data_IF_511759418888
#
_entry.id   IF_511759418888
#
_cell.length_a   1.000
_cell.length_b   1.000
_cell.length_c   1.000
_cell.angle_alpha   90.00
_cell.angle_beta   90.00
_cell.angle_gamma   90.00
#
_symmetry.space_group_name_H-M   'P 1'
#
loop_
_entity.id
_entity.type
_entity.pdbx_description
1 polymer ?
#
# COMPACT_ATOMS: atom_id res chain seq x y z
N UNK A 1 84.02 35.70 11.45
CA UNK A 1 85.46 34.84 12.51
C UNK A 1 84.49 33.61 13.30
N UNK A 2 85.14 32.21 13.19
CA UNK A 2 84.69 31.33 14.02
C UNK A 2 83.33 30.99 13.61
N UNK A 3 83.01 29.98 13.82
CA UNK A 3 83.49 28.05 13.65
C UNK A 3 82.37 27.54 13.99
N UNK A 4 82.17 26.34 13.37
CA UNK A 4 81.92 25.00 13.74
C UNK A 4 81.15 24.59 14.65
N UNK A 5 80.65 23.07 14.67
CA UNK A 5 80.77 22.17 14.38
C UNK A 5 79.20 21.35 14.53
N UNK A 6 78.73 20.52 14.11
CA UNK A 6 79.35 19.25 13.37
C UNK A 6 78.35 18.39 14.77
N UNK A 7 77.59 17.70 14.44
CA UNK A 7 77.12 15.75 14.54
C UNK A 7 75.66 15.60 14.76
N UNK A 8 74.96 14.76 14.59
CA UNK A 8 75.51 12.97 14.59
C UNK A 8 73.55 12.86 15.50
N UNK A 9 72.72 12.29 14.64
CA UNK A 9 72.61 10.68 13.90
C UNK A 9 71.90 10.19 15.32
N UNK A 10 70.98 9.78 15.29
CA UNK A 10 69.99 8.47 15.36
C UNK A 10 68.80 8.11 14.64
N UNK A 11 68.65 7.62 14.11
CA UNK A 11 67.35 6.59 13.09
C UNK A 11 66.53 6.52 14.69
N UNK A 12 65.38 6.48 15.03
CA UNK A 12 64.46 5.41 15.24
C UNK A 12 63.24 5.47 14.26
N UNK A 13 63.07 4.62 13.50
CA UNK A 13 61.63 4.42 12.89
C UNK A 13 60.81 3.76 13.73
N UNK A 14 59.91 4.01 14.15
CA UNK A 14 58.71 3.83 14.36
C UNK A 14 57.48 3.83 13.52
N UNK A 15 57.82 3.21 12.43
CA UNK A 15 56.31 3.07 11.43
C UNK A 15 54.81 2.26 12.49
N UNK A 16 54.11 3.19 12.52
CA UNK A 16 52.80 3.41 13.06
C UNK A 16 52.00 2.72 11.96
N UNK A 17 51.09 1.52 11.51
CA UNK A 17 50.45 1.44 10.58
C UNK A 17 49.44 2.06 11.16
N UNK A 18 48.99 2.92 11.15
CA UNK A 18 47.31 3.32 11.16
C UNK A 18 46.50 2.24 10.08
N UNK A 19 45.94 1.10 11.25
CA UNK A 19 44.89 0.50 10.11
C UNK A 19 43.77 1.26 10.31
N UNK A 20 43.14 1.76 9.05
CA UNK A 20 42.02 2.56 8.97
C UNK A 20 41.32 1.29 8.84
N UNK A 21 40.13 0.83 9.92
CA UNK A 21 38.96 0.42 9.90
C UNK A 21 37.93 1.41 9.46
N UNK A 22 37.36 1.03 8.07
CA UNK A 22 36.57 0.93 7.55
C UNK A 22 35.67 0.42 7.90
N UNK A 23 34.87 0.87 8.97
CA UNK A 23 33.82 0.63 9.53
C UNK A 23 33.16 0.82 8.16
N UNK A 24 32.27 0.26 7.62
CA UNK A 24 31.34 0.02 6.23
C UNK A 24 30.12 0.35 6.78
N UNK A 25 29.43 1.43 7.60
CA UNK A 25 28.49 2.11 7.58
C UNK A 25 27.40 1.46 6.84
N UNK A 26 26.95 0.09 6.88
CA UNK A 26 25.63 -0.46 6.30
C UNK A 26 24.90 0.82 6.27
N UNK A 27 24.39 1.58 5.16
CA UNK A 27 23.29 2.40 5.15
C UNK A 27 22.33 1.67 4.63
N UNK A 28 21.55 0.94 6.06
CA UNK A 28 19.96 0.12 5.92
C UNK A 28 19.77 0.99 5.25
N UNK A 29 19.16 0.57 3.76
CA UNK A 29 18.03 1.20 3.27
C UNK A 29 16.83 1.73 3.57
N UNK A 30 16.07 2.87 4.25
CA UNK A 30 15.42 3.18 4.68
C UNK A 30 14.30 1.95 4.25
N UNK A 31 13.34 1.33 5.46
CA UNK A 31 12.40 0.37 4.83
C UNK A 31 11.36 1.03 4.45
N UNK A 32 10.84 0.87 2.94
CA UNK A 32 10.26 1.72 2.12
C UNK A 32 8.79 1.28 2.91
N UNK A 33 8.30 2.09 3.57
CA UNK A 33 7.01 2.68 4.35
C UNK A 33 6.08 1.94 3.60
N UNK A 34 5.21 0.73 4.31
CA UNK A 34 4.53 0.20 3.34
C UNK A 34 2.67 1.14 2.99
N UNK A 35 2.94 1.14 1.76
CA UNK A 35 1.55 2.39 0.80
C UNK A 35 0.72 1.95 1.63
N UNK A 36 -0.59 2.70 1.52
CA UNK A 36 -1.53 2.16 2.18
C UNK A 36 -2.64 3.37 0.94
N UNK A 37 -3.54 2.30 0.17
CA UNK A 37 -4.29 2.97 -0.93
C UNK A 37 -5.60 2.50 -1.05
N UNK A 38 -6.42 3.61 -1.27
CA UNK A 38 -7.87 3.54 -1.53
C UNK A 38 -8.86 3.68 -3.24
N UNK A 39 -8.69 2.42 -3.56
CA UNK A 39 -9.98 2.36 -4.79
C UNK A 39 -11.38 3.21 -4.60
N UNK A 40 -11.63 3.95 -5.22
CA UNK A 40 -12.85 4.76 -5.21
C UNK A 40 -13.73 3.84 -6.37
N UNK A 41 -14.71 3.33 -6.36
CA UNK A 41 -15.85 2.54 -7.77
C UNK A 41 -16.95 2.92 -7.35
N UNK A 42 -17.48 3.77 -8.39
CA UNK A 42 -19.02 4.26 -8.74
C UNK A 42 -20.00 3.72 -9.97
N UNK A 43 -18.93 3.64 -10.67
CA UNK A 43 -19.19 3.19 -12.24
C UNK A 43 -19.78 2.03 -12.83
N UNK A 44 -20.86 1.71 -13.19
CA UNK A 44 -20.92 0.16 -13.25
C UNK A 44 -19.91 -0.54 -14.33
N UNK A 45 -19.99 0.55 -15.24
CA UNK A 45 -19.34 0.37 -16.70
C UNK A 45 -17.80 0.09 -16.06
N UNK A 46 -17.21 0.43 -15.07
CA UNK A 46 -15.59 0.24 -14.57
C UNK A 46 -15.26 -0.92 -14.06
N UNK A 47 -16.03 -1.95 -13.69
CA UNK A 47 -16.16 -2.85 -12.68
C UNK A 47 -14.88 -4.01 -12.65
N UNK A 48 -14.64 -4.53 -13.58
CA UNK A 48 -13.64 -5.61 -14.79
C UNK A 48 -12.22 -4.62 -14.36
N UNK A 49 -11.97 -3.46 -15.04
CA UNK A 49 -11.07 -2.50 -14.89
C UNK A 49 -10.88 -2.54 -13.44
N UNK A 50 -11.55 -1.55 -13.08
CA UNK A 50 -10.62 -1.36 -11.48
C UNK A 50 -10.48 -2.57 -10.97
N UNK A 51 -11.01 -3.35 -10.63
CA UNK A 51 -10.99 -5.17 -9.72
C UNK A 51 -9.21 -5.38 -11.28
N UNK A 52 -9.22 -5.56 -12.17
CA UNK A 52 -8.18 -5.57 -12.89
C UNK A 52 -6.88 -5.34 -12.18
N UNK A 53 -7.16 -3.40 -11.90
CA UNK A 53 -6.21 -2.48 -11.25
C UNK A 53 -5.24 -3.33 -9.79
N UNK A 54 -6.87 -3.57 -9.22
CA UNK A 54 -6.15 -3.92 -7.68
C UNK A 54 -5.50 -5.19 -7.94
N UNK A 55 -5.78 -6.15 -8.77
CA UNK A 55 -5.05 -7.47 -9.09
C UNK A 55 -3.49 -7.41 -9.48
N UNK A 56 -3.80 -6.44 -10.65
CA UNK A 56 -2.29 -5.64 -10.94
C UNK A 56 -1.18 -5.08 -9.73
N UNK A 57 -1.89 -4.39 -9.34
CA UNK A 57 -1.11 -3.31 -8.28
C UNK A 57 -0.32 -4.52 -6.91
N UNK A 58 -1.48 -5.43 -6.34
CA UNK A 58 -0.63 -6.55 -5.59
C UNK A 58 0.34 -6.97 -6.38
N UNK A 59 0.32 -7.70 -7.59
CA UNK A 59 1.16 -8.47 -8.07
C UNK A 59 2.39 -7.63 -8.20
N UNK A 60 2.15 -5.97 -8.77
CA UNK A 60 3.76 -5.62 -9.02
C UNK A 60 4.35 -5.09 -8.01
N UNK A 61 3.66 -5.00 -6.51
CA UNK A 61 4.44 -4.42 -5.64
C UNK A 61 4.71 -6.03 -4.71
N UNK A 62 4.32 -7.26 -5.01
CA UNK A 62 4.94 -8.65 -4.64
C UNK A 62 3.76 -9.31 -3.79
N UNK A 63 2.49 -8.87 -3.64
CA UNK A 63 1.69 -9.11 -3.24
C UNK A 63 0.95 -8.36 -1.94
N UNK A 64 -0.16 -9.06 -1.18
CA UNK A 64 -0.59 -8.10 -0.42
C UNK A 64 -0.12 -8.00 1.18
N UNK A 65 0.80 -8.26 1.34
CA UNK A 65 2.03 -7.93 2.73
C UNK A 65 2.54 -6.59 2.47
N UNK A 66 2.78 -5.97 0.96
CA UNK A 66 3.52 -5.05 0.82
C UNK A 66 2.37 -3.91 0.71
N UNK A 67 1.72 -3.87 0.64
CA UNK A 67 0.52 -2.60 -0.42
C UNK A 67 -0.68 -2.63 1.00
N UNK A 68 -1.24 -1.74 1.51
CA UNK A 68 -2.52 -2.24 2.22
C UNK A 68 -3.70 -1.15 1.60
N UNK A 69 -4.41 -1.92 1.00
CA UNK A 69 -5.92 -1.79 0.07
C UNK A 69 -7.27 -1.65 0.68
N UNK A 70 -7.64 -0.11 0.10
CA UNK A 70 -8.82 -0.69 0.54
C UNK A 70 -9.55 -0.22 -0.45
N UNK A 71 -10.78 -0.81 -0.82
CA UNK A 71 -11.73 -0.91 -1.84
C UNK A 71 -13.47 -0.13 -1.44
N UNK A 72 -13.89 1.05 -2.31
CA UNK A 72 -14.90 1.77 -1.68
C UNK A 72 -15.95 1.77 -2.87
N UNK A 73 -16.83 1.20 -2.92
CA UNK A 73 -18.11 1.36 -3.90
C UNK A 73 -19.24 1.44 -3.34
N UNK A 74 -19.57 2.46 -4.27
CA UNK A 74 -21.12 3.27 -4.36
C UNK A 74 -22.19 3.46 -5.58
N UNK A 75 -22.60 3.69 -5.43
CA UNK A 75 -23.59 4.33 -6.45
C UNK A 75 -23.76 3.14 -7.43
N UNK A 76 -23.76 3.14 -8.79
CA UNK A 76 -24.42 2.26 -9.47
C UNK A 76 -23.25 1.00 -9.55
N UNK A 77 -22.54 1.62 -9.32
CA UNK A 77 -21.78 0.28 -9.39
C UNK A 77 -21.79 -1.14 -8.21
N UNK A 78 -22.77 -0.53 -7.07
CA UNK A 78 -22.85 -1.52 -6.15
C UNK A 78 -23.70 -2.70 -6.67
N UNK A 79 -24.55 -2.50 -7.97
CA UNK A 79 -25.09 -3.53 -8.75
C UNK A 79 -25.11 -4.52 -9.24
N UNK A 80 -23.33 -3.98 -9.25
CA UNK A 80 -22.34 -5.67 -10.04
C UNK A 80 -22.04 -6.66 -8.84
N UNK A 81 -21.93 -6.09 -7.49
CA UNK A 81 -21.83 -6.78 -5.98
C UNK A 81 -23.19 -7.52 -5.69
N UNK A 82 -24.40 -7.22 -6.15
CA UNK A 82 -25.34 -8.04 -5.72
C UNK A 82 -24.97 -9.63 -6.08
N UNK A 83 -25.44 -10.60 -5.03
CA UNK A 83 -25.26 -11.78 -5.00
C UNK A 83 -25.76 -12.51 -6.05
N UNK A 84 -27.08 -12.26 -6.51
CA UNK A 84 -27.83 -12.47 -7.29
C UNK A 84 -27.42 -11.78 -8.76
N UNK A 85 -26.61 -11.31 -9.27
CA UNK A 85 -26.02 -10.41 -10.12
C UNK A 85 -24.23 -10.52 -10.49
N UNK A 86 -23.63 -10.62 -10.06
CA UNK A 86 -22.06 -11.04 -9.48
C UNK A 86 -22.05 -12.26 -10.44
N UNK A 87 -20.95 -11.67 -11.90
CA UNK A 87 -20.20 -12.72 -12.32
C UNK A 87 -19.62 -13.62 -11.58
N UNK A 88 -19.06 -15.34 -12.15
CA UNK A 88 -18.26 -15.58 -10.96
C UNK A 88 -17.09 -15.22 -11.14
N UNK A 89 -15.95 -14.68 -12.10
CA UNK A 89 -14.92 -13.76 -12.09
C UNK A 89 -14.92 -12.71 -10.92
N UNK A 90 -15.95 -12.03 -10.96
CA UNK A 90 -15.96 -11.13 -9.45
C UNK A 90 -16.09 -11.41 -8.10
N UNK A 91 -16.58 -12.51 -8.46
CA UNK A 91 -17.06 -13.35 -7.21
C UNK A 91 -15.57 -13.75 -6.87
N UNK A 92 -14.88 -14.49 -7.74
CA UNK A 92 -13.77 -15.14 -6.93
C UNK A 92 -12.48 -14.02 -6.83
N UNK A 93 -12.60 -12.70 -7.79
CA UNK A 93 -11.66 -12.12 -7.21
C UNK A 93 -11.92 -11.27 -5.91
N UNK A 94 -13.19 -10.48 -5.38
CA UNK A 94 -13.53 -10.00 -4.26
C UNK A 94 -13.80 -11.43 -3.36
N UNK A 95 -13.76 -12.66 -3.54
CA UNK A 95 -13.45 -13.92 -2.62
C UNK A 95 -11.76 -13.79 -1.97
N UNK A 96 -10.73 -13.16 -3.37
CA UNK A 96 -9.81 -13.43 -2.89
C UNK A 96 -9.06 -12.02 -2.10
N UNK A 97 -9.48 -11.16 -2.66
CA UNK A 97 -9.05 -9.70 -1.63
C UNK A 97 -10.04 -10.10 -0.64
N UNK A 98 -11.10 -10.62 -0.04
CA UNK A 98 -11.37 -10.57 0.98
C UNK A 98 -10.44 -11.21 2.08
N UNK A 99 -9.84 -12.47 1.16
CA UNK A 99 -8.97 -13.77 2.00
C UNK A 99 -7.91 -12.89 2.49
N UNK A 100 -7.14 -12.25 0.99
CA UNK A 100 -5.93 -11.03 1.39
C UNK A 100 -5.99 -9.92 1.84
N UNK A 101 -7.12 -9.81 3.04
CA UNK A 101 -6.73 -8.98 3.86
C UNK A 101 -7.86 -7.60 3.60
N UNK A 102 -8.04 -7.20 1.92
CA UNK A 102 -8.14 -6.15 1.46
C UNK A 102 -9.59 -5.35 2.50
N UNK A 103 -9.61 -4.11 2.82
CA UNK A 103 -10.96 -3.39 3.21
C UNK A 103 -11.63 -3.76 2.29
N UNK A 104 -13.01 -3.75 2.28
CA UNK A 104 -14.23 -4.03 1.02
C UNK A 104 -15.11 -3.24 1.75
N UNK A 105 -15.50 -1.65 1.57
CA UNK A 105 -16.42 -1.29 2.04
C UNK A 105 -17.84 -0.53 1.18
N UNK A 106 -18.58 -0.81 1.80
CA UNK A 106 -19.80 -0.75 0.77
C UNK A 106 -20.99 0.58 1.41
N UNK A 107 -21.09 1.86 0.73
CA UNK A 107 -21.88 3.00 0.67
C UNK A 107 -22.86 2.52 1.32
N UNK A 108 -23.52 2.85 2.87
CA UNK A 108 -24.63 2.49 3.23
C UNK A 108 -26.08 2.84 2.84
N UNK A 109 -25.57 4.45 2.14
CA UNK A 109 -26.60 4.91 1.63
C UNK A 109 -26.72 4.52 0.72
N UNK A 110 -25.85 3.67 -0.44
CA UNK A 110 -26.22 2.85 -1.49
C UNK A 110 -27.49 1.81 -1.18
N UNK A 111 -26.87 1.22 -0.68
CA UNK A 111 -27.98 -0.10 -0.33
C UNK A 111 -28.70 0.37 0.53
N UNK A 112 -29.34 1.47 0.94
CA UNK A 112 -30.74 2.02 1.45
C UNK A 112 -31.51 1.88 -0.06
N UNK A 113 -30.87 2.92 -1.00
CA UNK A 113 -31.42 3.83 -2.26
C UNK A 113 -31.49 2.28 -3.23
N UNK A 114 -30.67 1.09 -3.16
CA UNK A 114 -31.05 0.01 -3.84
C UNK A 114 -31.82 -1.02 -3.18
N UNK A 115 -32.42 -0.77 -1.64
CA UNK A 115 -32.76 -1.50 -1.01
C UNK A 115 -32.38 -3.17 -1.38
N UNK A 116 -31.22 -2.53 -0.72
CA UNK A 116 -30.20 -4.50 -0.29
C UNK A 116 -29.51 -4.57 1.61
N UNK A 117 -29.53 -5.57 1.71
CA UNK A 117 -28.97 -5.86 2.38
C UNK A 117 -27.26 -5.85 2.19
N UNK A 118 -26.68 -6.60 3.02
CA UNK A 118 -25.21 -6.81 3.56
C UNK A 118 -25.43 -8.10 2.99
N UNK A 119 -26.13 -9.48 3.30
CA UNK A 119 -26.59 -10.20 3.21
C UNK A 119 -26.70 -10.56 1.44
N UNK A 120 -27.08 -9.67 0.79
CA UNK A 120 -27.40 -9.42 -0.85
C UNK A 120 -26.83 -9.44 -1.05
N UNK A 121 -25.51 -9.14 -0.70
CA UNK A 121 -24.16 -8.82 -1.54
C UNK A 121 -23.44 -10.07 -1.64
N UNK A 122 -22.21 -10.24 -2.43
CA UNK A 122 -20.98 -10.86 -2.33
C UNK A 122 -20.46 -10.63 -0.64
N UNK A 123 -19.84 -11.71 -0.21
CA UNK A 123 -19.10 -12.19 1.09
C UNK A 123 -18.24 -11.57 1.59
N UNK A 124 -17.31 -10.69 2.48
CA UNK A 124 -16.20 -9.92 2.55
C UNK A 124 -16.44 -8.43 2.61
N UNK A 125 -18.09 -7.72 2.47
CA UNK A 125 -18.02 -6.42 2.31
C UNK A 125 -18.19 -5.65 3.68
N UNK A 126 -18.15 -4.98 4.42
CA UNK A 126 -18.19 -3.67 5.33
C UNK A 126 -19.44 -2.96 4.79
N UNK A 127 -19.81 -2.54 5.50
CA UNK A 127 -21.14 -1.17 5.62
C UNK A 127 -20.18 0.09 6.05
N UNK A 128 -20.19 1.13 5.20
CA UNK A 128 -19.79 2.50 5.40
C UNK A 128 -20.83 3.14 5.84
N UNK A 129 -21.63 3.11 6.74
CA UNK A 129 -22.94 3.91 7.71
C UNK A 129 -23.41 5.15 7.42
N UNK A 130 -22.08 5.99 7.18
CA UNK A 130 -21.84 7.09 7.28
C UNK A 130 -21.73 7.52 5.52
N UNK A 131 -21.35 6.82 4.55
CA UNK A 131 -22.02 6.67 3.61
C UNK A 131 -20.36 6.62 2.87
N UNK A 132 -19.93 6.18 1.31
CA UNK A 132 -18.74 5.96 0.81
C UNK A 132 -18.17 6.55 0.62
N UNK A 133 -18.43 7.85 0.46
CA UNK A 133 -17.47 9.34 0.12
C UNK A 133 -16.70 9.78 1.70
N UNK A 134 -17.52 9.76 2.75
CA UNK A 134 -17.01 9.83 4.24
C UNK A 134 -16.00 8.54 4.30
N UNK A 135 -16.18 7.52 3.97
CA UNK A 135 -15.30 6.23 4.41
C UNK A 135 -13.46 6.70 3.75
N UNK A 136 -13.89 7.58 2.26
CA UNK A 136 -12.83 7.50 1.41
C UNK A 136 -12.21 8.58 1.98
N UNK A 137 -12.70 9.57 2.30
CA UNK A 137 -12.37 10.94 3.45
C UNK A 137 -11.60 10.58 4.80
N UNK A 138 -11.64 9.51 5.47
CA UNK A 138 -11.54 8.67 6.86
C UNK A 138 -10.35 8.22 6.81
N UNK A 139 -10.17 7.61 5.17
CA UNK A 139 -9.29 6.26 5.34
C UNK A 139 -7.93 7.53 4.33
N UNK A 140 -8.20 8.54 3.49
CA UNK A 140 -7.47 9.61 3.30
C UNK A 140 -6.74 10.40 4.50
N UNK A 141 -7.15 10.43 5.59
CA UNK A 141 -6.75 11.53 6.94
C UNK A 141 -6.05 10.26 7.38
N UNK A 142 -6.30 9.20 7.46
CA UNK A 142 -5.37 7.87 7.64
C UNK A 142 -3.77 7.58 6.96
N UNK A 143 -3.89 8.59 5.98
CA UNK A 143 -2.65 8.57 5.27
C UNK A 143 -2.60 7.69 3.86
N UNK A 144 -3.65 6.72 3.52
CA UNK A 144 -4.40 5.89 2.32
C UNK A 144 -4.16 7.37 0.96
N UNK A 145 -4.04 6.69 0.30
CA UNK A 145 -3.92 7.82 -1.27
C UNK A 145 -4.70 7.02 -2.59
N UNK A 146 -5.24 8.37 -2.73
CA UNK A 146 -6.71 7.83 -3.26
C UNK A 146 -6.50 7.50 -4.80
N UNK A 147 -7.16 6.63 -5.77
CA UNK A 147 -7.00 6.00 -6.46
C UNK A 147 -8.55 6.06 -7.27
N UNK A 148 -9.14 6.49 -8.60
CA UNK A 148 -9.61 6.17 -9.44
C UNK A 148 -9.28 5.92 -10.83
N UNK A 149 -9.47 4.98 -10.99
CA UNK A 149 -8.58 4.30 -12.71
C UNK A 149 -9.86 4.67 -13.68
#
# INVERSE_FOLDING_TARGET
MHRRSILWAAASAFGAAFAASRAGAATEAPATKKLKVVYHLNDLDKISFVVGNIQNHLDGVGGPDNVTVALVVHGQALRAFHASAANPDLTRHIGQFSKAGLELAVCGNTMKSQKVGLADLLPGFVVADQGGVVRIAELQSQGYLYLRP
#
